data_IF_835783834270
#
_entry.id   IF_835783834270
#
_cell.length_a   1.000
_cell.length_b   1.000
_cell.length_c   1.000
_cell.angle_alpha   90.00
_cell.angle_beta   90.00
_cell.angle_gamma   90.00
#
_symmetry.space_group_name_H-M   'P 1'
#
loop_
_entity.id
_entity.type
_entity.pdbx_description
1 polymer ?
#
# COMPACT_ATOMS: atom_id res chain seq x y z
N UNK A 1 -7.18 -5.52 42.99
CA UNK A 1 -7.53 -3.61 42.83
C UNK A 1 -6.19 -2.72 42.03
N UNK A 2 -6.72 -3.39 40.91
CA UNK A 2 -5.54 -1.83 40.15
C UNK A 2 -5.57 -1.49 38.75
N UNK A 3 -6.14 -0.25 39.48
CA UNK A 3 -6.56 0.71 37.98
C UNK A 3 -6.33 0.75 36.57
N UNK A 4 -7.49 0.67 36.11
CA UNK A 4 -7.61 0.71 34.15
C UNK A 4 -7.60 2.18 33.95
N UNK A 5 -6.73 2.69 33.61
CA UNK A 5 -6.51 4.32 33.05
C UNK A 5 -7.07 4.21 31.46
N UNK A 6 -8.60 4.20 31.67
CA UNK A 6 -9.22 4.98 30.38
C UNK A 6 -8.96 5.96 29.73
N UNK A 7 -7.98 5.89 28.42
CA UNK A 7 -8.15 7.02 27.84
C UNK A 7 -9.03 8.08 27.40
N UNK A 8 -9.69 8.56 28.00
CA UNK A 8 -11.28 8.99 27.29
C UNK A 8 -10.45 10.11 26.07
N UNK A 9 -11.26 9.82 24.89
CA UNK A 9 -11.10 10.10 23.70
C UNK A 9 -11.80 11.81 24.25
N UNK A 10 -11.46 12.73 24.22
CA UNK A 10 -12.04 14.14 24.36
C UNK A 10 -11.33 15.60 23.53
N UNK A 11 -10.79 14.80 22.73
CA UNK A 11 -10.16 15.86 21.13
C UNK A 11 -10.97 15.95 19.75
N UNK A 12 -12.30 15.60 19.66
CA UNK A 12 -13.03 14.99 18.97
C UNK A 12 -13.86 17.03 18.39
N UNK A 13 -13.33 17.67 18.47
CA UNK A 13 -14.24 18.83 18.32
C UNK A 13 -13.93 19.71 16.92
N UNK A 14 -12.70 18.91 16.35
CA UNK A 14 -12.65 19.77 15.17
C UNK A 14 -13.03 19.08 13.94
N UNK A 15 -13.44 17.40 14.29
CA UNK A 15 -13.63 16.59 13.40
C UNK A 15 -15.11 16.61 12.81
N UNK A 16 -15.89 16.78 13.90
CA UNK A 16 -17.54 16.75 13.91
C UNK A 16 -18.04 17.71 12.97
N UNK A 17 -17.44 18.77 12.08
CA UNK A 17 -18.14 19.47 11.15
C UNK A 17 -17.56 18.83 10.19
N UNK A 18 -17.21 18.20 9.70
CA UNK A 18 -16.81 17.57 8.34
C UNK A 18 -18.19 16.16 8.02
N UNK A 19 -18.18 15.72 9.21
CA UNK A 19 -19.14 14.48 9.46
C UNK A 19 -20.72 14.43 9.23
N UNK A 20 -21.01 15.58 10.06
CA UNK A 20 -22.51 15.96 10.00
C UNK A 20 -23.31 16.49 9.01
N UNK A 21 -23.95 15.93 8.72
CA UNK A 21 -25.49 16.15 8.01
C UNK A 21 -25.52 15.06 6.97
N UNK A 22 -26.42 13.72 7.78
CA UNK A 22 -27.26 12.33 7.38
C UNK A 22 -28.58 13.06 6.78
N UNK A 23 -28.89 13.34 5.94
CA UNK A 23 -29.87 13.14 5.12
C UNK A 23 -30.22 11.83 3.82
N UNK A 24 -31.09 11.17 4.58
CA UNK A 24 -30.70 9.97 3.76
C UNK A 24 -31.43 9.97 2.14
N UNK A 25 -30.64 9.44 1.85
CA UNK A 25 -30.42 8.98 0.18
C UNK A 25 -30.96 7.62 -0.88
N UNK A 26 -31.99 7.77 -1.05
CA UNK A 26 -32.67 6.60 -2.05
C UNK A 26 -31.58 6.01 -3.08
N UNK A 27 -30.98 4.75 -3.34
CA UNK A 27 -30.57 3.58 -4.44
C UNK A 27 -31.03 3.63 -5.55
N UNK A 28 -31.17 4.65 -6.36
CA UNK A 28 -31.65 3.89 -8.12
C UNK A 28 -30.33 3.56 -8.64
N UNK A 29 -30.24 2.44 -9.29
CA UNK A 29 -29.47 1.58 -9.92
C UNK A 29 -29.63 2.34 -11.17
N UNK A 30 -28.42 2.55 -11.68
CA UNK A 30 -28.40 2.70 -12.78
C UNK A 30 -27.59 1.60 -13.86
N UNK A 31 -28.53 0.64 -14.88
CA UNK A 31 -28.02 -0.15 -15.73
C UNK A 31 -26.91 0.22 -16.60
N UNK A 32 -25.92 0.06 -16.87
CA UNK A 32 -25.37 -0.11 -18.06
C UNK A 32 -25.04 -1.15 -18.87
N UNK A 33 -25.39 -1.08 -20.23
CA UNK A 33 -25.33 -2.03 -21.36
C UNK A 33 -24.19 -2.24 -21.97
N UNK A 34 -23.19 -3.18 -21.78
CA UNK A 34 -22.15 -3.46 -22.66
C UNK A 34 -22.46 -3.89 -23.86
N UNK A 35 -22.13 -3.39 -24.72
CA UNK A 35 -21.91 -4.00 -26.07
C UNK A 35 -20.87 -4.80 -26.32
N UNK A 36 -20.44 -6.10 -26.48
CA UNK A 36 -19.73 -7.24 -26.94
C UNK A 36 -18.77 -6.77 -28.47
N UNK A 37 -17.54 -6.48 -28.40
CA UNK A 37 -16.72 -6.15 -29.92
C UNK A 37 -15.42 -7.16 -29.46
N UNK A 38 -15.60 -8.23 -29.97
CA UNK A 38 -14.65 -9.38 -30.58
C UNK A 38 -13.52 -9.03 -31.80
N UNK A 39 -12.01 -9.68 -31.11
CA UNK A 39 -11.65 -9.51 -32.30
C UNK A 39 -11.42 -11.21 -32.74
N UNK A 40 -11.12 -11.02 -34.73
CA UNK A 40 -11.14 -12.11 -34.67
C UNK A 40 -9.66 -12.84 -35.30
N UNK A 41 -9.81 -14.22 -35.13
CA UNK A 41 -8.21 -15.20 -35.38
C UNK A 41 -7.97 -15.48 -36.81
N UNK A 42 -6.83 -15.16 -36.91
CA UNK A 42 -6.50 -15.39 -38.13
C UNK A 42 -5.22 -16.63 -38.04
N UNK A 43 -5.25 -17.84 -38.73
CA UNK A 43 -4.14 -18.60 -38.78
C UNK A 43 -2.94 -18.57 -39.68
N UNK A 44 -1.71 -18.13 -39.61
CA UNK A 44 -0.52 -18.73 -40.71
C UNK A 44 0.35 -19.97 -40.51
N UNK A 45 0.63 -20.93 -41.41
CA UNK A 45 1.11 -22.36 -41.04
C UNK A 45 2.66 -22.00 -41.22
N UNK A 46 3.81 -23.10 -40.64
CA UNK A 46 4.95 -23.26 -40.81
C UNK A 46 5.49 -23.37 -41.81
N UNK A 47 6.98 -23.41 -41.66
CA UNK A 47 7.51 -24.80 -42.15
C UNK A 47 9.24 -25.03 -41.01
N UNK A 48 9.40 -26.16 -40.66
CA UNK A 48 10.58 -26.45 -40.07
C UNK A 48 11.64 -26.69 -41.33
N UNK A 49 12.97 -26.38 -41.39
CA UNK A 49 13.73 -27.41 -40.49
C UNK A 49 15.16 -27.32 -39.53
N UNK A 50 15.86 -28.12 -38.90
CA UNK A 50 17.35 -28.21 -38.79
C UNK A 50 18.43 -27.72 -38.49
N UNK A 51 19.00 -28.29 -37.42
CA UNK A 51 20.39 -28.48 -36.91
C UNK A 51 21.14 -27.26 -36.69
N UNK A 52 21.83 -27.69 -35.17
CA UNK A 52 23.67 -26.94 -34.96
C UNK A 52 23.54 -27.13 -33.65
N UNK A 53 24.73 -27.66 -33.11
CA UNK A 53 24.92 -28.68 -31.64
C UNK A 53 25.97 -27.45 -31.30
N UNK A 54 26.16 -27.62 -29.79
CA UNK A 54 26.88 -28.03 -29.14
C UNK A 54 28.07 -26.33 -28.75
N UNK A 55 27.87 -25.94 -27.62
CA UNK A 55 29.20 -25.89 -26.60
C UNK A 55 28.91 -25.79 -24.93
N UNK A 56 29.33 -26.28 -24.25
CA UNK A 56 29.04 -25.52 -22.81
C UNK A 56 30.24 -24.88 -22.61
N UNK A 57 30.60 -23.59 -21.69
CA UNK A 57 31.85 -23.29 -20.82
C UNK A 57 31.03 -22.96 -19.42
N UNK A 58 31.64 -23.62 -18.40
CA UNK A 58 31.52 -23.81 -16.98
C UNK A 58 32.60 -22.64 -16.63
N UNK A 59 32.38 -21.39 -16.22
CA UNK A 59 33.58 -20.79 -15.15
C UNK A 59 32.67 -20.25 -13.95
N UNK A 60 32.75 -20.41 -12.89
CA UNK A 60 32.41 -20.81 -11.58
C UNK A 60 33.92 -19.75 -10.75
N UNK A 61 33.63 -18.30 -10.09
CA UNK A 61 34.12 -17.64 -9.48
C UNK A 61 33.57 -17.21 -8.52
N UNK A 62 33.62 -18.39 -7.09
CA UNK A 62 32.92 -17.82 -6.12
C UNK A 62 34.46 -16.89 -5.14
N UNK A 63 33.69 -15.60 -4.64
CA UNK A 63 34.30 -15.17 -3.65
C UNK A 63 33.32 -13.97 -2.93
N UNK A 64 33.39 -14.76 -2.22
CA UNK A 64 32.86 -14.27 -0.56
C UNK A 64 32.15 -12.99 -0.60
N UNK A 65 31.03 -13.35 0.17
CA UNK A 65 29.57 -12.69 0.36
C UNK A 65 30.53 -11.99 2.17
N UNK A 66 30.95 -11.18 2.10
CA UNK A 66 30.89 -9.70 3.13
C UNK A 66 29.79 -9.69 3.45
N UNK A 67 29.08 -9.72 4.48
CA UNK A 67 28.30 -9.38 5.22
C UNK A 67 28.64 -7.79 5.93
N UNK A 68 28.01 -6.82 5.01
CA UNK A 68 28.44 -5.40 5.21
C UNK A 68 27.23 -5.08 5.97
N UNK A 69 27.20 -5.51 7.41
CA UNK A 69 26.29 -4.66 8.84
C UNK A 69 25.95 -3.16 7.49
N UNK A 70 24.25 -3.34 7.40
CA UNK A 70 24.10 -2.18 7.05
C UNK A 70 24.51 -1.27 7.62
N UNK A 71 24.87 0.28 6.71
CA UNK A 71 25.17 1.46 7.35
C UNK A 71 24.42 2.11 8.48
N UNK A 72 24.50 2.04 9.85
CA UNK A 72 24.27 1.86 11.20
C UNK A 72 24.24 3.44 11.51
N UNK A 73 24.69 4.46 10.86
CA UNK A 73 24.82 5.51 10.42
C UNK A 73 23.81 6.85 10.23
N UNK A 74 22.93 6.04 9.28
CA UNK A 74 22.08 7.05 8.67
C UNK A 74 20.54 7.07 9.71
N UNK A 75 20.15 5.56 10.26
CA UNK A 75 18.95 5.49 10.99
C UNK A 75 19.34 5.80 12.07
N UNK A 76 20.44 6.53 12.89
CA UNK A 76 20.23 7.23 14.72
C UNK A 76 19.00 8.41 14.41
N UNK A 77 19.02 9.28 13.27
CA UNK A 77 17.98 10.02 13.15
C UNK A 77 16.16 9.66 13.22
N UNK A 78 15.83 8.35 12.97
CA UNK A 78 14.57 8.39 12.47
C UNK A 78 14.12 8.08 14.24
N UNK A 79 13.25 8.66 14.05
CA UNK A 79 11.71 8.85 15.29
C UNK A 79 11.33 7.44 16.26
N UNK A 80 11.42 7.50 16.93
CA UNK A 80 11.34 5.77 18.01
C UNK A 80 10.02 5.39 17.48
N UNK A 81 8.60 6.25 17.32
CA UNK A 81 7.78 5.41 16.55
C UNK A 81 7.34 4.98 14.65
N UNK A 82 8.01 5.69 14.09
CA UNK A 82 8.44 5.55 12.63
C UNK A 82 9.68 4.64 13.11
N UNK A 83 11.13 4.47 13.45
CA UNK A 83 11.77 3.37 13.51
C UNK A 83 10.95 1.94 13.87
N UNK A 84 9.91 1.75 14.89
CA UNK A 84 8.99 0.64 15.23
C UNK A 84 8.00 0.31 14.24
N UNK A 85 7.42 1.21 13.68
CA UNK A 85 6.54 1.16 12.62
C UNK A 85 7.42 0.47 11.22
N UNK A 86 8.99 1.14 10.91
CA UNK A 86 9.73 0.17 10.09
C UNK A 86 10.15 -1.21 10.15
N UNK A 87 9.93 -1.66 11.84
CA UNK A 87 10.69 -3.06 12.04
C UNK A 87 9.44 -3.97 12.32
N UNK A 88 8.50 -3.51 12.66
CA UNK A 88 7.28 -4.53 13.31
C UNK A 88 6.23 -4.78 12.17
N UNK A 89 6.04 -2.88 11.51
CA UNK A 89 4.94 -3.54 10.13
C UNK A 89 5.42 -4.46 9.20
N UNK A 90 4.63 -6.15 9.10
CA UNK A 90 4.87 -6.55 7.90
C UNK A 90 4.13 -6.61 6.89
N UNK A 91 4.60 -6.05 5.61
CA UNK A 91 4.39 -5.52 4.10
C UNK A 91 3.59 -6.65 3.71
N UNK A 92 2.61 -6.95 3.18
CA UNK A 92 1.85 -7.83 1.84
C UNK A 92 2.85 -7.94 0.96
N UNK A 93 3.62 -8.98 0.62
CA UNK A 93 4.15 -8.72 -0.77
C UNK A 93 3.72 -9.39 -1.58
N UNK A 94 3.53 -8.87 -3.44
CA UNK A 94 2.86 -9.26 -4.18
C UNK A 94 3.48 -9.64 -5.37
N UNK A 95 2.96 -10.20 -6.31
CA UNK A 95 3.81 -10.09 -7.47
C UNK A 95 2.99 -9.00 -8.52
N UNK A 96 2.97 -8.63 -9.41
CA UNK A 96 2.88 -7.97 -10.30
C UNK A 96 1.45 -7.77 -11.14
N UNK A 97 0.49 -8.89 -10.55
CA UNK A 97 -0.76 -9.18 -10.91
C UNK A 97 -1.91 -9.13 -9.32
N UNK A 98 -1.34 -8.66 -8.59
CA UNK A 98 -1.26 -8.22 -7.28
C UNK A 98 -1.83 -9.96 -6.27
N UNK A 99 -0.94 -10.87 -6.71
CA UNK A 99 -0.87 -12.46 -6.45
C UNK A 99 -0.09 -12.18 -4.64
N UNK A 100 -0.46 -12.53 -3.98
CA UNK A 100 0.38 -12.69 -2.55
C UNK A 100 1.66 -13.69 -3.03
N UNK A 101 2.99 -13.07 -2.53
CA UNK A 101 3.76 -14.11 -2.58
C UNK A 101 4.62 -14.29 -1.53
N UNK A 102 4.59 -13.65 -0.61
CA UNK A 102 4.83 -13.25 0.75
C UNK A 102 4.34 -11.89 2.02
N UNK A 103 5.73 -11.92 3.07
CA UNK A 103 5.61 -10.77 3.53
C UNK A 103 6.81 -9.98 4.02
N UNK A 104 7.32 -9.05 4.55
CA UNK A 104 8.69 -8.19 4.77
C UNK A 104 8.31 -7.30 5.12
N UNK A 105 8.99 -7.10 6.32
CA UNK A 105 9.07 -5.55 7.23
C UNK A 105 8.96 -4.21 6.79
N UNK A 106 8.31 -3.35 6.98
CA UNK A 106 7.99 -1.92 6.23
C UNK A 106 9.38 -1.32 5.90
N UNK A 107 10.20 -1.68 6.54
CA UNK A 107 11.98 -1.08 6.36
C UNK A 107 12.40 -1.90 5.18
N UNK A 108 12.57 -2.65 4.86
CA UNK A 108 13.08 -3.39 3.88
C UNK A 108 12.66 -3.26 2.56
N UNK A 109 10.30 -3.48 2.39
CA UNK A 109 10.18 -3.02 1.59
C UNK A 109 10.43 -1.36 0.80
N UNK A 110 10.48 -0.37 1.66
CA UNK A 110 11.13 0.80 1.00
C UNK A 110 12.69 1.58 0.78
N UNK A 111 12.99 0.24 0.94
CA UNK A 111 14.84 0.41 0.76
C UNK A 111 15.11 0.53 -0.98
N UNK A 112 15.65 1.47 -1.55
CA UNK A 112 15.87 1.33 -2.91
C UNK A 112 16.83 0.42 -3.54
N UNK A 113 17.27 -0.03 -2.73
CA UNK A 113 18.81 -1.10 -2.98
C UNK A 113 18.01 -2.80 -2.98
N UNK A 114 17.22 -2.71 -2.41
CA UNK A 114 15.74 -3.61 -1.80
C UNK A 114 14.93 -3.63 -3.20
N UNK A 115 14.27 -2.57 -3.58
CA UNK A 115 13.07 -2.54 -4.74
C UNK A 115 14.08 -2.82 -5.83
N UNK A 116 15.28 -2.09 -6.20
CA UNK A 116 15.88 -1.90 -7.37
C UNK A 116 16.92 -3.87 -7.89
N UNK A 117 17.36 -4.57 -6.43
CA UNK A 117 18.01 -6.03 -6.38
C UNK A 117 16.69 -6.97 -6.29
N UNK A 118 15.79 -6.68 -5.85
CA UNK A 118 14.93 -7.84 -5.79
C UNK A 118 13.28 -7.74 -5.98
N UNK A 119 13.40 -6.54 -6.87
CA UNK A 119 12.30 -6.04 -7.19
C UNK A 119 11.05 -6.18 -6.55
N UNK A 120 11.42 -5.98 -5.11
CA UNK A 120 9.89 -5.87 -3.73
C UNK A 120 9.31 -5.10 -4.10
N UNK A 121 7.96 -5.87 -4.25
CA UNK A 121 6.43 -5.12 -4.32
C UNK A 121 6.01 -5.35 -3.49
N UNK A 122 5.61 -4.67 -2.79
CA UNK A 122 4.10 -4.81 -1.63
C UNK A 122 2.82 -4.32 -2.07
N UNK A 123 1.59 -4.74 -1.15
CA UNK A 123 0.45 -4.38 -1.33
C UNK A 123 0.20 -2.90 -0.36
N UNK A 124 -0.67 -1.64 -1.18
CA UNK A 124 -1.04 -0.60 -0.42
C UNK A 124 -2.09 0.11 -0.79
N UNK A 125 -2.28 0.88 0.08
CA UNK A 125 -3.73 1.23 -0.56
C UNK A 125 -3.68 3.25 -0.46
N UNK A 126 -4.41 4.11 -1.35
CA UNK A 126 -4.58 5.80 -1.13
C UNK A 126 -6.01 5.71 -0.70
N UNK A 127 -6.46 6.33 0.47
CA UNK A 127 -8.11 6.66 0.35
C UNK A 127 -7.97 8.18 0.23
N UNK A 128 -9.07 8.47 -0.68
CA UNK A 128 -9.46 9.80 -0.86
C UNK A 128 -11.38 10.11 -0.27
N UNK A 129 -10.93 10.95 0.74
CA UNK A 129 -12.08 11.23 1.85
C UNK A 129 -12.61 12.18 1.37
N UNK A 130 -13.84 12.91 1.26
CA UNK A 130 -14.92 13.31 0.27
C UNK A 130 -15.91 13.86 1.37
N UNK A 131 -15.78 15.14 1.58
CA UNK A 131 -16.88 15.95 2.42
C UNK A 131 -18.43 15.89 1.92
N UNK A 132 -18.89 16.00 2.51
CA UNK A 132 -20.75 16.06 1.61
C UNK A 132 -21.15 17.62 0.72
N UNK A 133 -19.78 18.26 0.59
CA UNK A 133 -19.40 19.45 -0.32
C UNK A 133 -18.68 18.58 -1.89
N UNK A 134 -18.57 17.84 -1.56
CA UNK A 134 -17.13 17.31 -2.65
C UNK A 134 -16.02 17.79 -2.76
N UNK A 135 -15.87 18.14 -1.36
CA UNK A 135 -14.20 18.51 -0.91
C UNK A 135 -13.22 17.45 -0.36
N UNK A 136 -12.05 17.47 -1.29
CA UNK A 136 -11.26 16.21 -0.62
C UNK A 136 -10.21 16.63 0.49
N UNK A 137 -10.51 15.69 1.42
CA UNK A 137 -9.58 15.96 2.22
C UNK A 137 -7.84 15.37 1.96
N UNK A 138 -7.13 16.59 2.36
CA UNK A 138 -5.21 16.44 1.95
C UNK A 138 -5.02 16.09 3.08
N UNK A 139 -3.75 15.56 3.02
CA UNK A 139 -2.61 15.88 4.72
C UNK A 139 -1.45 16.18 3.73
N UNK A 140 -0.76 17.04 4.90
CA UNK A 140 0.11 16.94 4.45
C UNK A 140 1.24 16.25 5.75
N UNK A 141 2.46 15.69 4.83
CA UNK A 141 3.16 14.58 5.40
C UNK A 141 4.29 15.26 6.81
N UNK A 142 3.91 14.80 8.06
CA UNK A 142 4.96 15.16 9.08
C UNK A 142 6.21 15.18 8.53
N UNK A 143 7.25 15.95 9.24
CA UNK A 143 8.86 16.09 8.92
C UNK A 143 9.73 14.86 9.77
N UNK A 144 9.04 14.16 10.11
CA UNK A 144 9.51 12.75 10.63
C UNK A 144 9.12 11.46 9.70
N UNK A 145 8.29 11.35 8.55
CA UNK A 145 8.04 10.26 7.72
C UNK A 145 8.91 9.68 7.06
N UNK A 146 9.76 9.02 6.82
CA UNK A 146 10.87 8.46 6.34
C UNK A 146 10.73 8.51 4.84
N UNK A 147 9.56 8.23 4.06
CA UNK A 147 9.82 8.75 2.67
C UNK A 147 8.88 9.91 2.36
N UNK A 148 9.25 10.81 1.90
CA UNK A 148 8.22 11.84 1.50
C UNK A 148 8.23 13.13 2.21
N UNK A 149 9.30 13.07 3.48
CA UNK A 149 8.11 14.13 4.67
C UNK A 149 8.16 15.23 3.72
N UNK A 150 7.12 16.25 4.82
CA UNK A 150 6.76 17.61 4.04
C UNK A 150 5.72 17.53 3.06
N UNK A 151 5.68 16.60 2.23
CA UNK A 151 4.58 16.37 0.96
C UNK A 151 3.32 16.64 0.98
N UNK A 152 2.76 17.39 0.08
CA UNK A 152 1.10 17.16 0.15
C UNK A 152 0.63 16.02 -0.70
N UNK A 153 0.04 15.26 -0.03
CA UNK A 153 -1.15 14.16 -0.98
C UNK A 153 -2.28 13.86 -0.02
N UNK A 154 -3.16 12.72 -1.24
CA UNK A 154 -4.16 12.37 -0.65
C UNK A 154 -4.64 12.16 0.75
N UNK A 155 -5.76 11.70 1.25
CA UNK A 155 -6.28 11.78 2.29
C UNK A 155 -5.30 11.15 3.63
N UNK A 156 -5.31 9.69 3.40
CA UNK A 156 -4.18 8.62 3.60
C UNK A 156 -3.54 7.11 2.90
N UNK A 157 -2.34 7.35 3.52
CA UNK A 157 -1.83 6.29 2.55
C UNK A 157 -0.79 5.05 3.41
N UNK A 158 -1.24 4.03 3.11
CA UNK A 158 -0.21 2.71 3.87
C UNK A 158 -0.45 1.47 3.43
N UNK A 159 -0.37 0.94 4.34
CA UNK A 159 -0.45 -0.58 3.76
C UNK A 159 -1.46 -1.32 4.58
N UNK A 160 -2.02 -2.87 3.96
CA UNK A 160 -2.24 -3.68 4.45
C UNK A 160 -1.31 -4.32 4.67
N UNK A 161 -1.57 -4.52 6.45
CA UNK A 161 -0.64 -5.66 7.31
C UNK A 161 -0.43 -7.60 6.96
N UNK A 162 0.45 -8.00 6.53
CA UNK A 162 0.05 -9.44 6.93
C UNK A 162 -0.24 -9.91 7.86
N UNK A 163 -1.67 -9.46 8.38
CA UNK A 163 -2.49 -10.76 9.29
C UNK A 163 -3.63 -10.58 9.08
N UNK A 164 -4.48 -11.81 9.52
CA UNK A 164 -5.84 -12.72 9.32
C UNK A 164 -6.37 -11.47 8.73
N UNK A 165 -6.80 -10.05 9.34
CA UNK A 165 -7.77 -9.25 9.27
C UNK A 165 -7.90 -8.32 8.56
N UNK A 166 -6.17 -8.33 7.45
CA UNK A 166 -5.85 -7.66 6.52
C UNK A 166 -5.39 -8.27 5.30
N UNK A 167 -5.59 -9.55 5.13
CA UNK A 167 -5.42 -10.46 3.96
C UNK A 167 -6.38 -10.81 3.14
N UNK A 168 -7.59 -10.44 3.47
CA UNK A 168 -8.86 -10.78 3.30
C UNK A 168 -8.98 -10.03 1.53
N UNK A 169 -8.80 -10.42 0.76
CA UNK A 169 -9.06 -10.11 -1.00
C UNK A 169 -10.42 -10.21 -1.28
N UNK A 170 -11.29 -10.57 -0.69
CA UNK A 170 -13.06 -10.46 -1.20
C UNK A 170 -13.14 -9.14 -0.84
N UNK A 171 -14.02 -8.40 -2.03
CA UNK A 171 -14.20 -7.13 -1.79
C UNK A 171 -13.43 -6.07 -1.70
N UNK A 172 -12.09 -6.38 -1.75
CA UNK A 172 -10.85 -5.78 -1.12
C UNK A 172 -10.65 -5.34 0.42
N UNK A 173 -11.40 -6.55 1.25
CA UNK A 173 -11.81 -6.42 2.91
C UNK A 173 -10.83 -5.74 3.47
N UNK A 174 -9.80 -6.61 3.52
CA UNK A 174 -8.18 -6.58 4.34
C UNK A 174 -7.83 -4.80 4.10
N UNK A 175 -7.83 -4.42 3.07
CA UNK A 175 -8.01 -2.95 2.39
C UNK A 175 -8.23 -2.23 3.12
N UNK A 176 -9.23 -2.03 3.08
CA UNK A 176 -10.88 -1.28 3.68
C UNK A 176 -10.79 -1.05 4.68
N UNK A 177 -9.75 -2.80 5.93
CA UNK A 177 -9.90 -2.50 7.11
C UNK A 177 -8.59 -2.07 7.36
N UNK A 178 -7.59 -1.97 6.73
CA UNK A 178 -5.89 -1.42 7.07
C UNK A 178 -6.40 0.53 6.81
N UNK A 179 -7.25 0.25 5.88
CA UNK A 179 -7.69 1.87 5.77
C UNK A 179 -8.60 2.66 7.02
N UNK A 180 -9.37 1.89 7.57
CA UNK A 180 -9.87 2.12 8.46
C UNK A 180 -9.11 2.49 9.92
N UNK A 181 -8.15 1.72 9.61
CA UNK A 181 -7.32 1.56 10.75
C UNK A 181 -6.54 2.72 11.10
N UNK A 182 -6.20 3.08 9.81
CA UNK A 182 -5.12 4.29 9.29
C UNK A 182 -5.51 5.51 9.40
N UNK A 183 -6.91 5.47 9.10
CA UNK A 183 -7.60 6.86 8.96
C UNK A 183 -7.54 6.95 10.93
N UNK A 184 -7.69 6.55 11.89
CA UNK A 184 -7.72 6.48 12.90
C UNK A 184 -6.43 6.68 13.55
N UNK A 185 -5.08 5.75 13.21
CA UNK A 185 -3.66 6.07 13.40
C UNK A 185 -3.22 7.54 13.27
N UNK A 186 -3.75 7.89 12.34
CA UNK A 186 -3.08 9.22 11.54
C UNK A 186 -3.90 10.60 11.43
N UNK A 187 -5.48 10.58 11.43
CA UNK A 187 -6.15 11.78 11.73
C UNK A 187 -6.94 11.84 12.68
N UNK A 188 -6.72 10.50 13.16
CA UNK A 188 -7.70 10.33 14.58
C UNK A 188 -9.66 10.16 14.22
N UNK A 189 -9.43 9.71 12.96
CA UNK A 189 -11.17 9.25 12.10
C UNK A 189 -11.73 7.97 13.00
N UNK A 190 -12.77 7.96 14.03
CA UNK A 190 -13.43 6.90 14.53
C UNK A 190 -13.69 5.59 13.66
N UNK A 191 -13.85 4.40 14.13
CA UNK A 191 -14.44 3.74 12.89
C UNK A 191 -16.33 4.14 13.00
N UNK A 192 -16.59 4.37 13.64
CA UNK A 192 -17.71 4.61 13.63
C UNK A 192 -18.49 6.02 12.81
N UNK A 193 -17.44 6.68 12.34
CA UNK A 193 -17.39 7.61 11.19
C UNK A 193 -17.17 7.39 9.91
N UNK A 194 -16.64 6.26 9.47
CA UNK A 194 -16.28 6.01 8.56
C UNK A 194 -16.38 4.36 8.52
N UNK A 195 -17.60 3.52 8.31
CA UNK A 195 -17.49 2.07 8.47
C UNK A 195 -17.00 1.82 7.32
N UNK A 196 -16.29 0.46 7.66
CA UNK A 196 -15.69 -0.42 6.44
C UNK A 196 -16.50 -0.29 5.47
N UNK A 197 -17.98 -1.22 5.11
CA UNK A 197 -18.73 -1.10 4.22
C UNK A 197 -18.84 0.08 3.46
N UNK A 198 -18.56 1.19 3.52
CA UNK A 198 -18.99 2.22 3.02
C UNK A 198 -17.26 2.73 2.24
N UNK A 199 -16.29 2.03 2.47
CA UNK A 199 -15.30 2.35 1.45
C UNK A 199 -15.09 1.56 0.52
N UNK A 200 -15.02 2.42 -0.30
CA UNK A 200 -15.31 1.93 -2.01
C UNK A 200 -14.14 1.89 -2.79
N UNK A 201 -13.62 0.48 -2.89
CA UNK A 201 -12.22 0.17 -4.26
C UNK A 201 -12.44 0.68 -4.91
N UNK A 202 -12.15 1.39 -6.06
CA UNK A 202 -12.25 2.10 -7.70
C UNK A 202 -11.04 1.28 -8.45
N UNK A 203 -10.15 1.03 -7.94
CA UNK A 203 -8.90 0.36 -9.41
C UNK A 203 -7.87 0.15 -8.31
N UNK A 204 -7.09 -0.09 -9.28
CA UNK A 204 -5.48 -0.30 -8.86
C UNK A 204 -4.04 0.35 -9.73
N UNK A 205 -3.19 0.86 -8.80
CA UNK A 205 -2.15 1.36 -10.00
C UNK A 205 -0.76 0.65 -9.74
N UNK A 206 0.01 0.32 -10.35
CA UNK A 206 0.99 -0.31 -10.04
C UNK A 206 2.09 0.93 -9.90
N UNK A 207 3.22 1.18 -9.29
CA UNK A 207 4.01 2.41 -8.96
C UNK A 207 5.55 2.31 -8.34
N UNK A 208 6.48 2.89 -9.00
CA UNK A 208 7.82 3.09 -8.59
C UNK A 208 8.51 4.13 -8.33
N UNK A 209 8.47 4.56 -7.59
CA UNK A 209 8.94 5.86 -6.64
C UNK A 209 10.24 6.10 -5.93
N UNK A 210 11.34 6.87 -6.56
CA UNK A 210 12.31 7.53 -5.44
C UNK A 210 11.90 8.18 -4.10
N UNK A 211 12.15 8.26 -3.34
CA UNK A 211 12.16 9.31 -2.08
C UNK A 211 13.33 10.49 -2.52
N UNK A 212 14.36 9.54 -1.70
CA UNK A 212 15.43 10.56 -1.53
C UNK A 212 17.12 9.69 -1.62
N UNK A 213 17.18 8.65 -2.86
CA UNK A 213 18.14 7.95 -2.86
C UNK A 213 17.87 6.58 -2.05
N UNK A 214 18.12 6.63 -1.20
CA UNK A 214 18.33 5.72 0.24
C UNK A 214 16.91 4.69 -0.10
N UNK A 215 15.57 5.94 0.30
CA UNK A 215 14.47 5.31 0.60
C UNK A 215 13.09 5.38 -0.54
N UNK A 216 12.64 4.72 -0.96
CA UNK A 216 11.25 4.74 -2.11
C UNK A 216 10.51 3.78 -1.73
N UNK A 217 9.28 3.73 -2.89
CA UNK A 217 8.15 3.26 -2.63
C UNK A 217 7.95 2.21 -4.16
N UNK A 218 7.69 0.93 -4.05
CA UNK A 218 7.16 0.19 -5.14
C UNK A 218 6.15 -0.56 -4.87
N UNK A 219 4.96 -0.34 -5.46
CA UNK A 219 3.56 -0.95 -4.61
C UNK A 219 2.56 -1.19 -5.91
N UNK A 220 2.07 -2.16 -5.28
CA UNK A 220 0.81 -2.45 -5.84
C UNK A 220 -0.63 -1.49 -5.60
N UNK A 221 -0.79 -0.23 -5.86
CA UNK A 221 -1.62 0.58 -4.83
C UNK A 221 -3.39 0.20 -4.98
N UNK A 222 -3.98 0.17 -3.83
CA UNK A 222 -5.84 -0.06 -4.15
C UNK A 222 -6.34 1.58 -3.72
N UNK A 223 -6.79 1.89 -4.35
CA UNK A 223 -7.72 3.48 -4.54
C UNK A 223 -9.03 2.68 -3.91
N UNK A 224 -9.16 3.94 -2.53
CA UNK A 224 -10.18 3.61 -2.05
C UNK A 224 -11.24 5.00 -1.64
#
# INVERSE_FOLDING_TARGET
MSTTTLYNCATTKLCSSLINNSSSFSKSRLFFSSSHFAPRVSSIRRPLSLRGASRSSSSSSSARAISTMGDATTDAGMDAVQRRLMFEDECILVDENDRVVGHENKYNCHLMEKIESLNLLHRAFSVFLFNSKYELLLQQRSGTKVTFPLVWTNTCCSHPLYRESELIEENALGVRNAAQRKLLDELGICAEDVPVDEFTPLGRILYKAPSDGKWGEHERNVFI
#
